data_IF_697840589154
#
_entry.id   IF_697840589154
#
_cell.length_a   1.000
_cell.length_b   1.000
_cell.length_c   1.000
_cell.angle_alpha   90.00
_cell.angle_beta   90.00
_cell.angle_gamma   90.00
#
_symmetry.space_group_name_H-M   'P 1'
#
loop_
_entity.id
_entity.type
_entity.pdbx_description
1 polymer ?
#
# COMPACT_ATOMS: atom_id res chain seq x y z
N UNK A 1 -29.66 -27.73 4.95
CA UNK A 1 -28.51 -27.50 4.73
C UNK A 1 -27.43 -27.49 5.12
N UNK A 2 -26.15 -28.26 5.28
CA UNK A 2 -25.20 -27.89 6.26
C UNK A 2 -23.99 -27.46 5.52
N UNK A 3 -22.89 -26.42 6.81
CA UNK A 3 -22.76 -25.86 6.01
C UNK A 3 -21.22 -26.64 6.00
N UNK A 4 -20.10 -26.13 5.11
CA UNK A 4 -18.78 -26.60 4.67
C UNK A 4 -17.42 -26.59 5.45
N UNK A 5 -17.35 -27.92 6.13
CA UNK A 5 -16.22 -28.15 7.24
C UNK A 5 -14.80 -27.81 6.36
N UNK A 6 -14.69 -26.11 7.51
CA UNK A 6 -13.26 -25.90 7.14
C UNK A 6 -11.93 -27.07 7.74
N UNK A 7 -10.78 -27.25 6.61
CA UNK A 7 -9.54 -27.79 7.66
C UNK A 7 -9.28 -26.90 8.33
N UNK A 8 -8.69 -27.38 9.63
CA UNK A 8 -7.90 -26.73 10.64
C UNK A 8 -6.66 -26.92 10.30
N UNK A 9 -5.64 -26.16 10.21
CA UNK A 9 -4.24 -26.05 9.92
C UNK A 9 -3.99 -26.72 11.24
N UNK A 10 -3.03 -27.88 11.14
CA UNK A 10 -2.18 -28.40 12.22
C UNK A 10 -0.91 -27.54 12.44
N UNK A 11 -0.96 -27.49 14.17
CA UNK A 11 0.04 -26.34 14.80
C UNK A 11 1.30 -27.13 14.55
N UNK A 12 1.51 -28.30 14.22
CA UNK A 12 2.91 -29.16 14.63
C UNK A 12 3.81 -28.83 12.91
N UNK A 13 3.69 -28.03 12.12
CA UNK A 13 4.23 -27.48 11.24
C UNK A 13 5.11 -25.96 11.43
N UNK A 14 5.18 -25.96 13.10
CA UNK A 14 5.62 -25.04 13.41
C UNK A 14 6.90 -25.26 14.25
N UNK A 15 7.67 -26.48 13.82
CA UNK A 15 8.91 -26.80 14.49
C UNK A 15 10.42 -26.64 13.41
N UNK A 16 11.05 -25.49 13.77
CA UNK A 16 11.90 -25.71 12.79
C UNK A 16 13.18 -26.62 13.17
N UNK A 17 13.14 -27.50 11.42
CA UNK A 17 13.77 -28.50 11.43
C UNK A 17 15.85 -27.99 11.87
N UNK A 18 16.63 -28.98 12.60
CA UNK A 18 17.50 -28.49 12.72
C UNK A 18 19.08 -28.01 11.21
N UNK A 19 19.19 -26.97 11.83
CA UNK A 19 20.25 -26.52 10.53
C UNK A 19 21.29 -26.66 10.42
N UNK A 20 21.85 -27.37 9.75
CA UNK A 20 23.42 -27.57 9.31
C UNK A 20 23.87 -26.14 8.58
N UNK A 21 25.21 -26.12 9.15
CA UNK A 21 26.00 -24.54 9.27
C UNK A 21 26.08 -24.30 7.35
N UNK A 22 24.97 -23.71 6.82
CA UNK A 22 25.70 -24.02 5.56
C UNK A 22 25.86 -21.67 5.65
N UNK A 23 27.28 -21.67 5.49
CA UNK A 23 28.11 -19.99 5.11
C UNK A 23 27.18 -19.84 3.88
N UNK A 24 25.78 -19.06 4.12
CA UNK A 24 25.28 -18.30 2.69
C UNK A 24 25.84 -16.90 2.64
N UNK A 25 25.59 -16.08 1.50
CA UNK A 25 26.49 -14.82 1.58
C UNK A 25 25.77 -13.88 1.63
N UNK A 26 26.38 -12.63 2.40
CA UNK A 26 25.84 -11.65 2.86
C UNK A 26 24.65 -10.88 2.89
N UNK A 27 23.32 -11.19 2.71
CA UNK A 27 22.08 -10.70 1.81
C UNK A 27 20.96 -11.64 1.86
N UNK A 28 20.67 -12.28 2.87
CA UNK A 28 19.38 -12.57 3.17
C UNK A 28 18.20 -11.43 3.66
N UNK A 29 17.69 -11.20 2.89
CA UNK A 29 16.68 -10.04 3.39
C UNK A 29 15.79 -11.07 4.01
N UNK A 30 15.65 -10.81 5.15
CA UNK A 30 14.39 -11.30 5.91
C UNK A 30 13.26 -10.53 5.24
N UNK A 31 12.44 -11.58 4.89
CA UNK A 31 11.04 -10.80 4.58
C UNK A 31 10.53 -10.60 5.92
N UNK A 32 10.57 -8.93 6.11
CA UNK A 32 9.75 -8.41 7.33
C UNK A 32 8.28 -8.50 6.73
N UNK A 33 7.82 -9.28 7.06
CA UNK A 33 6.07 -9.12 6.53
C UNK A 33 5.82 -7.86 7.78
N UNK A 34 6.10 -6.40 8.51
CA UNK A 34 5.83 -5.73 8.57
C UNK A 34 4.68 -5.02 8.28
N UNK A 35 3.55 -4.47 8.53
CA UNK A 35 2.59 -4.05 8.36
C UNK A 35 3.12 -2.79 7.16
N UNK A 36 2.82 -2.57 6.08
CA UNK A 36 3.03 -1.09 5.17
C UNK A 36 2.25 -0.29 5.62
N UNK A 37 1.78 0.13 6.78
CA UNK A 37 1.21 1.49 6.59
C UNK A 37 1.85 2.28 7.07
N UNK A 38 1.73 3.47 7.46
CA UNK A 38 2.00 4.49 7.50
C UNK A 38 3.35 4.98 8.55
N UNK A 39 4.44 5.16 8.54
CA UNK A 39 5.09 5.26 9.47
C UNK A 39 5.25 6.58 10.60
N UNK A 40 5.52 6.03 11.48
CA UNK A 40 5.29 6.94 13.01
C UNK A 40 6.01 8.44 12.39
N UNK A 41 5.22 9.72 12.65
CA UNK A 41 5.68 10.97 12.41
C UNK A 41 5.69 11.58 11.07
N UNK A 42 4.87 10.29 10.16
CA UNK A 42 5.11 11.00 8.64
C UNK A 42 3.65 11.48 8.79
N UNK A 43 4.22 13.16 8.28
CA UNK A 43 3.20 14.42 7.80
C UNK A 43 2.91 14.59 6.75
N UNK A 44 1.50 14.89 5.70
CA UNK A 44 1.56 14.94 4.24
C UNK A 44 2.13 15.72 3.86
N UNK A 45 2.87 16.94 4.73
CA UNK A 45 3.45 17.67 4.22
C UNK A 45 5.15 16.83 4.32
N UNK A 46 5.54 16.13 5.13
CA UNK A 46 7.13 15.47 4.52
C UNK A 46 6.96 14.82 3.48
N UNK A 47 6.14 14.25 2.78
CA UNK A 47 5.53 13.48 1.44
C UNK A 47 6.56 14.51 0.62
N UNK A 48 6.99 13.76 -0.54
CA UNK A 48 7.64 14.36 -1.66
C UNK A 48 6.39 14.97 -2.85
N UNK A 49 6.41 16.59 -2.44
CA UNK A 49 5.75 17.10 -3.48
C UNK A 49 5.11 16.48 -4.68
N UNK A 50 3.87 17.32 -4.92
CA UNK A 50 3.51 16.96 -6.51
C UNK A 50 4.56 17.31 -7.61
N UNK A 51 4.74 18.70 -7.33
CA UNK A 51 5.68 19.55 -7.94
C UNK A 51 7.02 19.12 -8.10
N UNK A 52 7.18 17.87 -7.10
CA UNK A 52 8.95 17.58 -7.20
C UNK A 52 9.50 16.72 -8.62
N UNK A 53 10.63 17.13 -8.91
CA UNK A 53 11.02 16.54 -10.24
C UNK A 53 10.76 15.09 -10.36
N UNK A 54 10.65 14.75 -11.47
CA UNK A 54 10.57 13.07 -11.54
C UNK A 54 11.47 12.74 -12.38
N UNK A 55 12.09 11.67 -11.56
CA UNK A 55 13.48 11.01 -12.26
C UNK A 55 13.19 10.13 -13.19
N UNK A 56 14.09 10.06 -14.38
CA UNK A 56 14.14 9.07 -15.44
C UNK A 56 14.29 7.64 -15.04
N UNK A 57 14.29 6.65 -15.81
CA UNK A 57 14.81 5.34 -15.11
C UNK A 57 15.70 5.20 -16.32
N UNK A 58 17.14 5.52 -16.32
CA UNK A 58 17.90 4.47 -17.07
C UNK A 58 18.54 3.06 -16.70
N UNK A 59 17.87 2.03 -17.43
CA UNK A 59 18.74 1.01 -17.25
C UNK A 59 19.92 0.20 -18.34
N UNK A 60 21.02 0.40 -17.43
CA UNK A 60 22.02 0.49 -18.21
C UNK A 60 22.53 -1.14 -18.53
N UNK A 61 21.87 -2.25 -17.76
CA UNK A 61 22.73 -3.98 -17.77
C UNK A 61 20.96 -4.37 -17.57
N UNK A 62 20.83 -5.60 -18.59
CA UNK A 62 20.08 -6.57 -18.73
C UNK A 62 19.84 -7.88 -17.35
N UNK A 63 19.77 -7.63 -16.38
CA UNK A 63 19.60 -8.02 -15.62
C UNK A 63 17.86 -8.78 -15.00
N UNK A 64 18.39 -9.87 -14.64
CA UNK A 64 16.61 -10.47 -14.54
C UNK A 64 16.27 -9.79 -13.05
N UNK A 65 17.13 -8.66 -12.14
CA UNK A 65 16.15 -8.74 -10.88
C UNK A 65 16.03 -7.04 -11.68
N UNK A 66 16.99 -6.54 -12.95
CA UNK A 66 16.22 -5.14 -13.50
C UNK A 66 15.25 -5.11 -14.08
N UNK A 67 14.40 -3.77 -13.87
CA UNK A 67 13.15 -4.15 -14.80
C UNK A 67 13.35 -3.44 -16.43
N UNK A 68 12.90 -4.47 -17.16
CA UNK A 68 12.96 -4.26 -18.67
C UNK A 68 12.75 -2.52 -19.08
N UNK A 69 13.40 -2.04 -20.10
CA UNK A 69 13.20 -0.83 -20.93
C UNK A 69 11.45 -0.94 -20.88
N UNK A 70 10.62 -2.08 -21.81
CA UNK A 70 9.54 -2.29 -21.98
C UNK A 70 8.67 -3.03 -21.17
N UNK A 71 7.64 -2.33 -20.55
CA UNK A 71 6.72 -3.47 -19.69
C UNK A 71 6.35 -4.35 -20.52
N UNK A 72 6.04 -5.38 -20.28
CA UNK A 72 5.22 -6.84 -20.65
C UNK A 72 4.33 -6.45 -21.43
N UNK A 73 3.39 -5.88 -20.97
CA UNK A 73 1.75 -5.62 -21.45
C UNK A 73 2.19 -4.71 -22.56
N UNK A 74 3.17 -3.90 -22.96
CA UNK A 74 3.09 -3.02 -24.35
C UNK A 74 4.19 -3.93 -25.24
N UNK A 75 4.97 -4.97 -24.88
CA UNK A 75 5.45 -6.22 -25.89
C UNK A 75 4.33 -6.94 -26.11
N UNK A 76 3.48 -7.17 -25.19
CA UNK A 76 2.29 -8.54 -25.79
C UNK A 76 1.37 -7.84 -26.41
N UNK A 77 0.77 -6.10 -26.20
CA UNK A 77 0.22 -5.72 -27.01
C UNK A 77 0.71 -5.39 -28.29
N UNK A 78 2.12 -5.30 -28.44
CA UNK A 78 2.30 -5.18 -29.86
C UNK A 78 2.74 -6.52 -30.64
N UNK A 79 2.93 -7.65 -29.58
CA UNK A 79 2.40 -8.79 -30.61
C UNK A 79 1.21 -9.15 -31.05
N UNK A 80 -0.08 -8.98 -29.91
CA UNK A 80 -0.88 -9.10 -30.34
C UNK A 80 -1.53 -8.12 -31.78
N UNK A 81 -1.06 -6.74 -31.92
CA UNK A 81 -1.00 -6.24 -32.89
C UNK A 81 -0.84 -6.77 -34.25
N UNK A 82 0.59 -7.48 -34.38
CA UNK A 82 1.18 -7.79 -35.31
C UNK A 82 0.40 -9.48 -35.91
N UNK A 83 0.10 -9.96 -35.00
CA UNK A 83 -0.04 -11.26 -35.36
C UNK A 83 -1.60 -11.14 -35.73
N UNK A 84 -2.35 -10.18 -35.76
CA UNK A 84 -3.45 -9.87 -36.12
C UNK A 84 -3.49 -9.32 -37.75
N UNK A 85 -2.70 -8.72 -38.32
CA UNK A 85 -2.00 -8.12 -39.08
C UNK A 85 -1.15 -8.93 -40.16
N UNK A 86 -0.72 -9.76 -39.84
CA UNK A 86 0.41 -10.63 -40.35
C UNK A 86 0.41 -12.08 -39.72
N UNK A 87 -0.62 -12.83 -40.62
CA UNK A 87 -0.25 -14.46 -40.32
C UNK A 87 1.02 -15.13 -39.88
N UNK A 88 0.71 -16.33 -39.05
CA UNK A 88 1.61 -17.18 -37.68
C UNK A 88 3.19 -17.47 -38.43
N UNK A 89 3.73 -16.68 -39.23
CA UNK A 89 5.00 -17.26 -39.77
C UNK A 89 6.31 -16.81 -38.78
N UNK A 90 5.82 -15.36 -38.57
CA UNK A 90 7.10 -14.27 -37.97
C UNK A 90 7.35 -14.75 -36.85
N UNK A 91 7.20 -15.60 -36.05
CA UNK A 91 7.43 -15.61 -34.64
C UNK A 91 8.96 -16.13 -34.18
N UNK A 92 10.13 -16.78 -35.51
CA UNK A 92 11.12 -16.86 -34.93
C UNK A 92 12.08 -16.07 -34.66
N UNK A 93 11.57 -14.65 -35.91
CA UNK A 93 12.60 -13.45 -36.03
C UNK A 93 12.69 -12.58 -35.18
N UNK A 94 11.51 -12.57 -33.80
CA UNK A 94 11.59 -11.60 -33.34
C UNK A 94 11.70 -11.72 -31.72
N UNK A 95 13.20 -12.29 -31.71
CA UNK A 95 13.73 -12.35 -30.48
C UNK A 95 14.92 -11.33 -30.61
N UNK A 96 15.68 -10.99 -31.71
CA UNK A 96 16.46 -9.90 -31.66
C UNK A 96 15.41 -8.56 -32.32
N UNK A 97 15.66 -7.90 -31.24
CA UNK A 97 15.35 -6.79 -31.40
C UNK A 97 13.52 -5.94 -31.93
N UNK A 98 13.02 -6.17 -30.86
CA UNK A 98 11.38 -5.31 -30.99
C UNK A 98 12.44 -3.75 -30.79
N UNK A 99 12.47 -3.24 -32.22
CA UNK A 99 12.43 -1.50 -32.30
C UNK A 99 11.70 -1.17 -31.86
N UNK A 100 11.60 -0.13 -30.33
CA UNK A 100 10.27 0.67 -30.34
C UNK A 100 10.28 1.67 -31.12
N UNK A 101 9.21 2.20 -31.43
CA UNK A 101 9.08 3.27 -31.78
C UNK A 101 9.34 4.73 -31.08
N UNK A 102 10.01 5.59 -31.08
CA UNK A 102 10.48 6.73 -30.03
C UNK A 102 9.47 6.95 -29.46
N UNK A 103 8.19 6.84 -30.31
CA UNK A 103 6.75 7.22 -29.89
C UNK A 103 6.29 6.25 -28.69
N UNK A 104 6.66 4.90 -29.14
CA UNK A 104 6.40 4.06 -27.91
C UNK A 104 7.15 3.94 -26.56
N UNK A 105 8.68 4.40 -25.86
CA UNK A 105 8.93 4.61 -25.27
C UNK A 105 8.71 6.35 -24.53
N UNK A 106 8.60 7.40 -25.28
CA UNK A 106 7.86 8.32 -24.99
C UNK A 106 6.13 8.31 -24.18
N UNK A 107 5.75 7.67 -24.86
CA UNK A 107 4.32 7.41 -23.95
C UNK A 107 4.69 6.23 -22.64
N UNK A 108 5.65 5.16 -22.72
CA UNK A 108 5.93 4.76 -21.69
C UNK A 108 6.30 5.29 -20.42
N UNK A 109 7.47 6.15 -20.49
CA UNK A 109 7.90 7.27 -19.67
C UNK A 109 6.34 8.23 -19.27
N UNK A 110 5.58 8.60 -20.26
CA UNK A 110 4.66 9.47 -19.90
C UNK A 110 3.61 8.49 -18.64
N UNK A 111 3.39 7.25 -19.37
CA UNK A 111 2.68 6.28 -18.13
C UNK A 111 3.66 6.38 -17.07
N UNK A 112 4.86 6.02 -16.90
CA UNK A 112 5.66 6.12 -15.55
C UNK A 112 5.53 7.80 -14.39
N UNK A 113 5.53 8.94 -15.29
CA UNK A 113 5.39 10.08 -15.03
C UNK A 113 4.08 10.12 -14.04
N UNK A 114 2.65 9.69 -15.12
CA UNK A 114 1.30 9.78 -14.35
C UNK A 114 1.56 8.89 -13.05
N UNK A 115 1.91 7.71 -13.54
CA UNK A 115 1.75 6.75 -11.92
C UNK A 115 2.45 7.13 -10.69
N UNK A 116 3.65 8.07 -11.13
CA UNK A 116 4.54 8.82 -10.05
C UNK A 116 3.64 10.06 -8.88
N UNK A 117 3.04 10.60 -10.04
CA UNK A 117 2.31 11.42 -9.37
C UNK A 117 0.77 10.70 -8.75
N UNK A 118 0.13 9.58 -9.68
CA UNK A 118 -0.82 9.42 -8.70
C UNK A 118 -0.72 8.76 -7.69
N UNK A 119 0.66 8.33 -7.51
CA UNK A 119 0.84 7.38 -6.02
C UNK A 119 1.37 8.31 -5.54
N UNK A 120 1.91 9.42 -5.56
CA UNK A 120 2.34 10.97 -4.56
C UNK A 120 0.94 11.39 -4.16
N UNK A 121 0.02 11.20 -5.11
CA UNK A 121 -1.44 12.35 -4.91
C UNK A 121 -2.49 10.88 -3.32
N UNK A 122 -2.62 9.70 -3.64
CA UNK A 122 -2.55 8.82 -3.34
C UNK A 122 -1.95 8.80 -1.76
N UNK A 123 -0.64 8.56 -1.56
CA UNK A 123 -0.10 8.77 -0.12
C UNK A 123 -0.73 9.62 0.56
N UNK A 124 -0.66 11.09 0.41
CA UNK A 124 -1.43 12.63 0.54
C UNK A 124 -2.54 12.15 0.85
N UNK A 125 -3.14 12.00 0.10
CA UNK A 125 -5.00 11.62 0.49
C UNK A 125 -5.08 10.77 1.31
N UNK A 126 -4.58 9.47 1.39
CA UNK A 126 -4.45 8.78 2.54
C UNK A 126 -4.02 8.86 3.77
N UNK A 127 -2.78 9.86 4.13
CA UNK A 127 -2.39 10.56 5.38
C UNK A 127 -3.18 11.48 5.47
N UNK A 128 -4.00 12.20 4.96
CA UNK A 128 -4.84 13.18 5.30
C UNK A 128 -6.27 12.97 5.89
N UNK A 129 -6.89 11.85 5.36
CA UNK A 129 -8.24 11.20 5.48
C UNK A 129 -7.56 10.01 7.13
N UNK A 130 -6.47 9.66 7.30
CA UNK A 130 -5.91 9.13 8.24
C UNK A 130 -6.13 10.33 9.34
N UNK A 131 -5.15 11.55 9.16
CA UNK A 131 -5.42 12.84 9.93
C UNK A 131 -7.12 13.09 10.58
N UNK A 132 -7.39 12.97 9.39
CA UNK A 132 -8.77 13.43 9.88
C UNK A 132 -9.88 12.88 10.76
N UNK A 133 -9.55 11.64 10.98
CA UNK A 133 -10.06 10.60 11.32
C UNK A 133 -9.24 10.51 12.93
N UNK A 134 -8.14 11.12 13.26
CA UNK A 134 -7.45 11.34 14.13
C UNK A 134 -7.70 12.47 15.01
N UNK A 135 -8.12 13.44 14.42
CA UNK A 135 -8.69 14.88 14.85
C UNK A 135 -10.36 14.57 14.93
N UNK A 136 -11.10 13.99 14.39
CA UNK A 136 -12.68 13.32 14.54
C UNK A 136 -12.29 12.51 16.04
N UNK A 137 -11.54 11.80 15.97
CA UNK A 137 -11.73 11.09 17.71
C UNK A 137 -11.12 11.88 18.73
N UNK A 138 -10.36 12.61 18.74
CA UNK A 138 -9.84 13.65 19.67
C UNK A 138 -11.29 14.69 19.95
N UNK A 139 -12.18 15.40 19.24
CA UNK A 139 -13.11 16.13 19.14
C UNK A 139 -13.67 15.40 20.33
N UNK A 140 -14.40 13.98 18.95
CA UNK A 140 -15.58 13.02 20.31
C UNK A 140 -15.38 13.23 21.30
N UNK A 141 -13.84 12.57 21.78
CA UNK A 141 -13.35 12.60 23.15
C UNK A 141 -13.42 13.58 23.98
N UNK A 142 -13.09 14.82 23.75
CA UNK A 142 -13.28 16.18 24.38
C UNK A 142 -14.61 16.16 24.76
N UNK A 143 -15.71 15.88 23.82
CA UNK A 143 -16.73 16.66 23.53
C UNK A 143 -17.22 15.36 24.94
N UNK A 144 -17.37 14.27 24.91
CA UNK A 144 -17.68 13.22 25.69
C UNK A 144 -16.89 13.50 26.97
N UNK A 145 -15.69 13.70 27.45
CA UNK A 145 -15.32 14.27 28.58
C UNK A 145 -16.22 15.56 28.78
N UNK A 146 -16.43 16.26 28.33
CA UNK A 146 -17.10 17.86 28.62
C UNK A 146 -18.17 17.51 29.63
N UNK A 147 -19.03 16.68 28.50
CA UNK A 147 -20.65 16.37 28.90
C UNK A 147 -20.68 15.25 30.31
N UNK A 148 -19.60 14.49 29.96
CA UNK A 148 -19.50 13.45 31.26
C UNK A 148 -19.29 14.56 32.35
N UNK A 149 -18.26 15.96 32.10
CA UNK A 149 -17.64 16.67 33.68
C UNK A 149 -18.76 17.41 33.87
N UNK A 150 -20.04 18.16 33.10
CA UNK A 150 -20.82 18.60 33.33
C UNK A 150 -22.08 17.83 33.88
N UNK A 151 -22.29 16.28 33.72
CA UNK A 151 -22.96 15.31 34.14
C UNK A 151 -22.89 15.30 36.06
N UNK A 152 -21.76 15.07 35.76
CA UNK A 152 -20.82 14.86 37.19
C UNK A 152 -21.07 15.53 38.28
N UNK A 153 -21.17 16.86 37.57
CA UNK A 153 -21.16 18.46 38.11
C UNK A 153 -22.56 18.83 38.70
N UNK A 154 -23.70 18.42 38.16
CA UNK A 154 -25.11 18.24 38.10
C UNK A 154 -25.61 17.18 38.96
N UNK A 155 -24.84 16.26 38.52
CA UNK A 155 -25.18 15.09 40.14
C UNK A 155 -24.76 15.43 40.95
N UNK A 156 -23.77 15.96 41.35
CA UNK A 156 -23.43 16.42 42.55
C UNK A 156 -23.96 17.90 43.08
N UNK A 157 -24.85 18.39 42.18
CA UNK A 157 -25.29 19.43 42.83
C UNK A 157 -26.47 19.32 43.29
N UNK A 158 -27.18 18.06 42.47
CA UNK A 158 -28.44 17.34 42.89
C UNK A 158 -28.51 16.35 44.35
N UNK A 159 -27.61 16.07 44.73
CA UNK A 159 -27.11 15.15 45.98
C UNK A 159 -27.34 15.92 46.90
N UNK A 160 -26.39 17.33 46.63
CA UNK A 160 -25.38 18.45 47.71
C UNK A 160 -27.32 19.07 47.93
N UNK A 161 -28.53 19.26 47.26
CA UNK A 161 -29.79 19.73 47.46
C UNK A 161 -30.86 18.28 48.18
N UNK A 162 -30.49 17.36 48.39
CA UNK A 162 -31.09 16.21 49.12
C UNK A 162 -31.73 15.29 47.96
N UNK A 163 -31.44 15.65 46.74
CA UNK A 163 -32.11 15.01 45.59
C UNK A 163 -31.13 13.38 45.06
N UNK A 164 -31.82 12.54 44.73
CA UNK A 164 -31.54 11.08 44.45
C UNK A 164 -31.26 11.36 42.90
N UNK A 165 -30.28 10.50 42.66
CA UNK A 165 -29.85 10.56 41.06
C UNK A 165 -29.64 9.36 40.85
N UNK A 166 -30.38 8.58 39.98
CA UNK A 166 -30.49 7.61 39.24
C UNK A 166 -28.41 7.13 38.29
N UNK A 167 -28.48 5.72 38.85
CA UNK A 167 -26.97 5.32 37.98
C UNK A 167 -27.30 4.93 37.39
N UNK A 168 -26.63 5.20 35.89
CA UNK A 168 -26.93 4.96 34.83
C UNK A 168 -25.57 4.01 34.24
N UNK A 169 -25.46 2.86 35.49
CA UNK A 169 -24.10 1.39 35.35
C UNK A 169 -24.89 0.29 35.30
N UNK A 170 -26.35 0.42 34.58
CA UNK A 170 -26.77 -0.92 34.59
C UNK A 170 -26.92 -1.31 32.96
#
# INVERSE_FOLDING_TARGET
>A
MPSPTTPSLDPTSLHPSPRLDSVGPPGSRVRKNAPTGTRKNITPESLVSLDAPIQSRKYVIPSATSRKEVPAAWINKKKRSRSSAFGEEDDQLAEDGISLNPSDVDAIEAKRRQNTLAARRSRKRKLEYQRELETGLDREREEKEMWKAKALMFQALLVSHGHEVPSLDA
#
